data_IF_767168090051
#
_entry.id   IF_767168090051
#
_cell.length_a   1.000
_cell.length_b   1.000
_cell.length_c   1.000
_cell.angle_alpha   90.00
_cell.angle_beta   90.00
_cell.angle_gamma   90.00
#
_symmetry.space_group_name_H-M   'P 1'
#
loop_
_entity.id
_entity.type
_entity.pdbx_description
1 polymer ?
#
# COMPACT_ATOMS: atom_id res chain seq x y z
N UNK A 1 12.19 -33.97 49.78
CA UNK A 1 12.64 -32.35 50.08
C UNK A 1 11.26 -31.53 50.86
N UNK A 2 11.78 -30.86 52.03
CA UNK A 2 10.59 -30.46 52.33
C UNK A 2 9.46 -29.24 52.30
N UNK A 3 8.57 -28.98 53.21
CA UNK A 3 7.35 -28.16 52.85
C UNK A 3 7.73 -26.12 52.99
N UNK A 4 6.44 -25.84 52.39
CA UNK A 4 5.74 -24.92 53.14
C UNK A 4 5.98 -23.10 52.50
N UNK A 5 6.14 -22.10 52.55
CA UNK A 5 4.41 -21.40 52.77
C UNK A 5 4.56 -20.18 52.38
N UNK A 6 3.34 -19.69 52.02
CA UNK A 6 2.98 -18.59 51.46
C UNK A 6 2.73 -16.91 52.08
N UNK A 7 3.41 -16.02 52.47
CA UNK A 7 3.36 -14.49 51.97
C UNK A 7 3.07 -13.79 53.76
N UNK A 8 2.95 -12.94 53.95
CA UNK A 8 3.59 -11.27 54.15
C UNK A 8 3.41 -10.33 55.34
N UNK A 9 4.38 -8.99 54.60
CA UNK A 9 3.83 -8.03 55.91
C UNK A 9 4.40 -6.80 54.95
N UNK A 10 3.32 -5.67 54.13
CA UNK A 10 2.55 -4.93 55.70
C UNK A 10 3.72 -4.08 56.25
N UNK A 11 3.75 -2.87 55.60
CA UNK A 11 2.78 -1.55 55.34
C UNK A 11 3.02 -0.68 56.61
N UNK A 12 3.92 0.31 56.58
CA UNK A 12 4.84 1.62 56.79
C UNK A 12 5.11 2.44 55.95
N UNK A 13 4.79 3.94 56.41
CA UNK A 13 4.93 4.79 55.32
C UNK A 13 3.64 5.00 54.28
N UNK A 14 2.58 5.71 54.84
CA UNK A 14 1.82 6.51 54.43
C UNK A 14 2.25 8.09 54.94
N UNK A 15 1.52 8.61 54.27
CA UNK A 15 1.30 10.06 54.39
C UNK A 15 2.93 11.16 54.64
N UNK A 16 3.30 11.46 53.87
CA UNK A 16 4.34 12.99 53.94
C UNK A 16 4.33 13.51 52.47
N UNK A 17 3.99 13.47 51.20
CA UNK A 17 4.04 13.92 50.27
C UNK A 17 2.77 14.76 50.00
N UNK A 18 1.79 14.90 50.17
CA UNK A 18 0.51 15.08 49.79
C UNK A 18 -0.03 16.92 49.57
N UNK A 19 1.46 18.01 49.64
CA UNK A 19 1.23 19.15 49.66
C UNK A 19 2.10 19.63 49.11
N UNK A 20 2.47 19.47 47.62
CA UNK A 20 3.28 20.23 46.73
C UNK A 20 3.08 20.08 45.37
N UNK A 21 2.08 20.71 44.75
CA UNK A 21 2.64 20.64 42.98
C UNK A 21 1.18 21.14 42.50
N UNK A 22 0.34 21.73 43.27
CA UNK A 22 -1.35 22.49 42.63
C UNK A 22 -0.35 23.43 41.19
N UNK A 23 0.39 23.29 41.09
CA UNK A 23 0.53 24.80 39.65
C UNK A 23 -0.38 24.06 38.29
N UNK A 24 -1.27 24.84 38.13
CA UNK A 24 -2.38 24.38 36.96
C UNK A 24 -1.35 24.49 35.42
N UNK A 25 -0.62 23.31 35.11
CA UNK A 25 -0.18 23.51 33.51
C UNK A 25 -1.36 23.28 32.70
N UNK A 26 -1.89 24.47 31.84
CA UNK A 26 -2.51 23.75 30.76
C UNK A 26 -1.86 23.01 30.08
N UNK A 27 -2.57 21.61 29.43
CA UNK A 27 -1.30 20.31 29.19
C UNK A 27 -2.07 21.24 27.56
N UNK A 28 -0.94 21.80 27.16
CA UNK A 28 -1.10 22.48 25.31
C UNK A 28 -1.36 21.07 24.96
N UNK A 29 -2.49 20.45 24.56
CA UNK A 29 -2.72 19.29 23.46
C UNK A 29 -1.84 19.86 22.26
N UNK A 30 -0.83 19.08 22.17
CA UNK A 30 -0.15 18.99 20.69
C UNK A 30 -0.80 19.47 19.73
N UNK A 31 -1.41 20.37 19.35
CA UNK A 31 -2.14 20.52 18.01
C UNK A 31 -1.17 20.14 17.10
N UNK A 32 -1.82 18.96 16.75
CA UNK A 32 -1.69 17.53 15.75
C UNK A 32 -1.18 18.19 14.86
N UNK A 33 0.26 18.41 14.13
CA UNK A 33 0.36 18.72 12.82
C UNK A 33 -0.37 17.92 11.79
N UNK A 34 -0.32 18.41 10.46
CA UNK A 34 -1.09 18.04 9.91
C UNK A 34 -0.35 16.91 9.00
N UNK A 35 -0.63 15.10 9.24
CA UNK A 35 0.42 14.34 8.91
C UNK A 35 0.17 14.07 7.29
N UNK A 36 1.24 15.10 7.02
CA UNK A 36 1.45 15.07 5.51
C UNK A 36 1.89 13.17 5.12
N UNK A 37 1.39 12.56 4.61
CA UNK A 37 1.56 11.72 4.05
C UNK A 37 2.47 11.17 3.29
N UNK A 38 3.48 10.23 3.36
CA UNK A 38 4.64 9.58 2.28
C UNK A 38 4.00 9.98 0.86
N UNK A 39 4.46 10.51 0.19
CA UNK A 39 4.06 10.21 -1.19
C UNK A 39 3.86 8.83 -1.99
N UNK A 40 4.65 7.70 -1.27
CA UNK A 40 4.14 6.49 -1.39
C UNK A 40 3.07 5.78 -1.12
N UNK A 41 2.23 6.38 0.22
CA UNK A 41 1.26 6.35 0.93
C UNK A 41 0.08 7.05 0.21
N UNK A 42 0.35 8.31 -0.35
CA UNK A 42 -0.85 8.65 -1.09
C UNK A 42 -0.91 8.25 -2.72
N UNK A 43 0.18 7.83 -3.20
CA UNK A 43 -0.07 6.45 -4.75
C UNK A 43 -0.63 5.24 -4.12
N UNK A 44 -0.16 4.53 -2.81
CA UNK A 44 -1.06 3.44 -3.02
C UNK A 44 -2.42 3.62 -2.32
N UNK A 45 -2.99 4.75 -1.68
CA UNK A 45 -4.36 5.08 -1.11
C UNK A 45 -4.85 5.26 -2.30
N UNK A 46 -4.46 6.29 -3.26
CA UNK A 46 -5.40 6.50 -4.58
C UNK A 46 -5.36 5.19 -5.33
N UNK A 47 -4.58 4.45 -5.57
CA UNK A 47 -4.24 3.05 -6.66
C UNK A 47 -5.54 2.10 -5.52
N UNK A 48 -5.59 2.09 -4.51
CA UNK A 48 -6.46 0.98 -3.59
C UNK A 48 -7.85 1.79 -4.48
N UNK A 49 -8.16 3.22 -4.03
CA UNK A 49 -9.37 3.53 -4.06
C UNK A 49 -9.93 2.84 -5.67
N UNK A 50 -9.14 3.15 -6.30
CA UNK A 50 -9.56 2.76 -8.31
C UNK A 50 -9.66 1.46 -8.02
N UNK A 51 -9.04 0.33 -7.66
CA UNK A 51 -9.46 -0.86 -7.76
C UNK A 51 -10.25 -1.23 -7.05
N UNK A 52 -11.06 -1.07 -5.61
CA UNK A 52 -12.16 -1.18 -5.35
C UNK A 52 -12.98 -0.49 -5.40
N UNK A 53 -13.13 0.87 -6.37
CA UNK A 53 -14.29 1.69 -7.53
C UNK A 53 -14.20 0.53 -8.67
N UNK A 54 -13.43 -0.31 -9.27
CA UNK A 54 -13.66 -1.46 -10.12
C UNK A 54 -14.26 -2.60 -9.73
N UNK A 55 -13.39 -3.20 -8.84
CA UNK A 55 -14.03 -3.87 -8.21
C UNK A 55 -15.51 -4.15 -7.86
N UNK A 56 -16.08 -3.01 -7.04
CA UNK A 56 -17.66 -2.78 -6.90
C UNK A 56 -18.04 -2.31 -8.20
N UNK A 57 -17.87 -1.96 -9.40
CA UNK A 57 -18.17 -1.74 -10.82
C UNK A 57 -18.83 -3.07 -10.91
N UNK A 58 -18.25 -4.09 -10.73
CA UNK A 58 -17.79 -5.15 -11.53
C UNK A 58 -18.97 -6.33 -10.44
N UNK A 59 -19.53 -5.47 -9.20
CA UNK A 59 -20.08 -6.04 -8.22
C UNK A 59 -19.52 -6.94 -7.63
N UNK A 60 -18.32 -6.86 -7.68
CA UNK A 60 -17.08 -7.78 -6.63
C UNK A 60 -16.82 -7.19 -4.99
N UNK A 61 -16.98 -8.02 -4.23
CA UNK A 61 -16.53 -7.21 -3.08
C UNK A 61 -14.94 -7.25 -2.36
N UNK A 62 -13.88 -5.72 -2.42
CA UNK A 62 -12.94 -5.48 -2.69
C UNK A 62 -12.05 -6.26 -1.31
N UNK A 63 -11.20 -7.24 -1.69
CA UNK A 63 -10.37 -7.93 -0.63
C UNK A 63 -9.69 -6.71 0.61
N UNK A 64 -9.93 -7.13 1.95
CA UNK A 64 -9.59 -5.54 3.02
C UNK A 64 -8.34 -6.76 3.30
N UNK A 65 -7.13 -6.46 3.93
CA UNK A 65 -5.91 -6.29 4.64
C UNK A 65 -6.40 -7.17 5.93
N UNK A 66 -5.42 -8.59 5.57
CA UNK A 66 -5.87 -9.77 6.60
C UNK A 66 -7.07 -10.28 6.36
N UNK A 67 -7.78 -10.41 5.14
CA UNK A 67 -9.01 -11.14 5.11
C UNK A 67 -7.85 -12.41 4.42
N UNK A 68 -8.87 -13.26 4.86
CA UNK A 68 -8.34 -15.10 5.21
C UNK A 68 -9.23 -15.47 3.71
N UNK A 69 -8.17 -16.29 2.74
CA UNK A 69 -9.45 -16.78 1.79
C UNK A 69 -10.66 -17.86 2.80
N UNK A 70 -11.66 -17.36 1.96
CA UNK A 70 -12.77 -18.89 2.47
C UNK A 70 -12.53 -19.72 2.25
N UNK A 71 -13.01 -20.99 2.55
CA UNK A 71 -12.17 -22.63 3.15
C UNK A 71 -13.57 -23.16 2.53
N UNK A 72 -14.78 -23.10 2.19
CA UNK A 72 -16.14 -23.77 1.50
C UNK A 72 -15.31 -23.27 0.26
N UNK A 73 -16.49 -24.22 -0.89
CA UNK A 73 -15.78 -24.46 -2.28
C UNK A 73 -16.49 -23.24 -3.03
N UNK A 74 -17.84 -22.48 -2.39
CA UNK A 74 -18.26 -21.47 -3.19
C UNK A 74 -17.86 -20.00 -2.52
N UNK A 75 -17.06 -20.32 -1.13
CA UNK A 75 -15.72 -19.04 -1.21
C UNK A 75 -14.70 -18.78 -2.21
N UNK A 76 -14.32 -20.15 -2.25
CA UNK A 76 -12.92 -20.29 -2.81
C UNK A 76 -13.19 -19.97 -4.53
N UNK A 77 -14.41 -19.92 -5.29
CA UNK A 77 -14.84 -19.37 -6.76
C UNK A 77 -14.72 -18.10 -6.66
N UNK A 78 -15.16 -17.61 -5.62
CA UNK A 78 -15.39 -16.19 -5.35
C UNK A 78 -14.35 -15.55 -5.04
N UNK A 79 -13.00 -15.84 -4.17
CA UNK A 79 -12.09 -15.09 -4.01
C UNK A 79 -11.14 -15.62 -5.54
N UNK A 80 -11.18 -16.70 -6.65
CA UNK A 80 -10.92 -16.84 -7.73
C UNK A 80 -11.79 -15.68 -8.98
N UNK A 81 -12.56 -14.97 -8.65
CA UNK A 81 -13.49 -14.51 -9.40
C UNK A 81 -12.81 -12.79 -9.23
N UNK A 82 -12.69 -12.69 -7.94
CA UNK A 82 -12.07 -11.14 -7.38
C UNK A 82 -10.58 -11.57 -7.79
N UNK A 83 -10.06 -12.48 -7.57
CA UNK A 83 -8.43 -12.61 -8.32
C UNK A 83 -8.13 -12.54 -9.62
N UNK A 84 -9.08 -12.88 -10.38
CA UNK A 84 -9.26 -12.69 -12.14
C UNK A 84 -9.58 -11.13 -12.31
N UNK A 85 -10.78 -10.73 -11.73
CA UNK A 85 -10.83 -9.35 -11.56
C UNK A 85 -9.87 -8.44 -11.11
N UNK A 86 -9.15 -8.72 -10.32
CA UNK A 86 -8.54 -7.79 -9.64
C UNK A 86 -6.90 -7.51 -10.33
N UNK A 87 -5.89 -8.78 -10.45
CA UNK A 87 -5.09 -8.99 -11.29
C UNK A 87 -5.33 -9.19 -13.33
N UNK A 88 -6.38 -9.48 -13.29
CA UNK A 88 -6.91 -9.88 -14.99
C UNK A 88 -6.42 -11.35 -15.23
N UNK A 89 -7.12 -11.88 -16.23
CA UNK A 89 -7.17 -13.55 -16.60
C UNK A 89 -6.62 -13.55 -18.29
N UNK A 90 -6.94 -12.60 -18.97
CA UNK A 90 -6.91 -13.15 -20.50
C UNK A 90 -5.30 -13.31 -20.53
N UNK A 91 -5.69 -13.26 -21.89
CA UNK A 91 -4.09 -13.15 -22.74
C UNK A 91 -3.41 -11.81 -23.05
N UNK A 92 -3.42 -11.38 -22.97
CA UNK A 92 -2.94 -10.01 -22.70
C UNK A 92 -1.68 -9.49 -21.43
N UNK A 93 -0.55 -9.98 -21.61
CA UNK A 93 0.20 -9.54 -21.08
C UNK A 93 1.29 -8.86 -20.88
N UNK A 94 1.75 -8.34 -20.39
CA UNK A 94 2.90 -7.92 -20.57
C UNK A 94 4.28 -8.65 -19.54
N UNK A 95 5.50 -8.40 -20.57
CA UNK A 95 6.83 -9.36 -19.93
C UNK A 95 8.00 -8.87 -20.05
N UNK A 96 8.82 -8.82 -18.89
CA UNK A 96 10.22 -8.62 -18.76
C UNK A 96 11.24 -9.47 -18.58
N UNK A 97 12.08 -9.95 -19.13
CA UNK A 97 13.26 -11.18 -19.08
C UNK A 97 14.21 -10.29 -18.33
N UNK A 98 14.57 -10.48 -16.45
CA UNK A 98 15.57 -10.10 -16.03
C UNK A 98 17.07 -10.38 -16.53
N UNK A 99 18.11 -10.04 -15.78
CA UNK A 99 19.41 -10.23 -16.37
C UNK A 99 19.58 -12.03 -15.88
N UNK A 100 18.40 -12.12 -14.49
CA UNK A 100 18.88 -13.39 -14.28
C UNK A 100 17.92 -14.28 -14.57
N UNK A 101 17.54 -14.52 -15.76
CA UNK A 101 16.75 -15.49 -16.68
C UNK A 101 15.84 -15.20 -16.06
N UNK A 102 15.06 -14.79 -15.20
CA UNK A 102 13.93 -14.48 -14.58
C UNK A 102 12.81 -14.06 -15.48
N UNK A 103 11.30 -14.16 -16.19
CA UNK A 103 10.63 -13.46 -16.31
C UNK A 103 9.33 -13.21 -15.67
N UNK A 104 9.58 -11.98 -15.68
CA UNK A 104 8.13 -10.83 -14.63
C UNK A 104 7.33 -10.46 -15.43
N UNK A 105 5.97 -10.99 -15.29
CA UNK A 105 4.64 -11.06 -16.05
C UNK A 105 3.37 -10.18 -15.69
N UNK A 106 2.58 -9.57 -16.18
CA UNK A 106 1.64 -8.39 -15.79
C UNK A 106 0.41 -8.65 -17.18
N UNK A 107 -0.42 -8.96 -16.43
CA UNK A 107 -2.23 -8.60 -17.31
C UNK A 107 -1.89 -7.63 -16.89
N UNK A 108 -2.60 -7.14 -18.20
CA UNK A 108 -3.07 -5.79 -18.80
C UNK A 108 -4.55 -5.22 -18.74
N UNK A 109 -5.63 -6.18 -18.14
CA UNK A 109 -7.13 -6.50 -18.25
C UNK A 109 -7.45 -6.02 -17.09
N UNK A 110 -6.91 -6.01 -15.90
CA UNK A 110 -7.54 -6.26 -14.45
C UNK A 110 -7.52 -4.87 -13.90
N UNK A 111 -8.41 -5.29 -13.12
CA UNK A 111 -8.44 -3.62 -11.95
C UNK A 111 -7.21 -2.86 -11.62
N UNK A 112 -6.36 -3.70 -11.08
CA UNK A 112 -4.95 -3.00 -10.75
C UNK A 112 -4.20 -2.44 -11.68
N UNK A 113 -4.07 -2.82 -12.87
CA UNK A 113 -3.84 -2.91 -14.47
C UNK A 113 -4.24 -1.03 -15.16
N UNK A 114 -5.36 -1.09 -15.29
CA UNK A 114 -6.35 -0.23 -14.90
C UNK A 114 -6.20 0.96 -13.94
N UNK A 115 -6.28 0.67 -12.97
CA UNK A 115 -5.34 1.82 -11.83
C UNK A 115 -3.94 2.65 -12.12
N UNK A 116 -3.21 1.30 -12.11
CA UNK A 116 -2.30 1.72 -12.36
C UNK A 116 -1.79 2.95 -14.02
N UNK A 117 -2.75 2.02 -15.14
CA UNK A 117 -2.78 3.32 -16.20
C UNK A 117 -3.42 4.80 -16.18
N UNK A 118 -4.16 4.52 -15.27
CA UNK A 118 -4.92 5.90 -14.57
C UNK A 118 -3.83 6.94 -13.85
N UNK A 119 -2.83 6.18 -13.40
CA UNK A 119 -2.44 7.20 -12.34
C UNK A 119 -1.13 7.20 -12.93
N UNK A 120 -0.40 6.65 -14.24
CA UNK A 120 1.47 6.55 -14.19
C UNK A 120 1.19 6.81 -15.88
N UNK A 121 0.02 6.48 -16.59
CA UNK A 121 -0.01 6.84 -17.56
C UNK A 121 0.34 6.49 -18.65
N UNK A 122 1.75 5.75 -18.93
CA UNK A 122 1.96 4.51 -19.38
C UNK A 122 2.24 3.78 -19.03
N UNK A 123 1.28 2.37 -19.05
CA UNK A 123 1.33 1.38 -18.28
C UNK A 123 2.53 0.47 -18.99
N UNK A 124 3.06 0.57 -20.41
CA UNK A 124 4.08 -0.24 -21.17
C UNK A 124 5.22 0.01 -20.15
N UNK A 125 5.83 1.97 -20.11
CA UNK A 125 6.77 2.13 -19.82
C UNK A 125 6.72 1.90 -18.41
N UNK A 126 5.60 2.10 -17.79
CA UNK A 126 5.81 2.13 -16.07
C UNK A 126 6.23 0.35 -15.80
N UNK A 127 5.52 -0.54 -16.37
CA UNK A 127 5.66 -2.26 -15.93
C UNK A 127 8.00 -2.18 -16.52
N UNK A 128 8.07 -1.96 -17.54
CA UNK A 128 9.30 -1.83 -17.94
C UNK A 128 10.18 -1.00 -16.27
N UNK A 129 10.07 -0.37 -16.45
CA UNK A 129 11.27 0.55 -15.63
C UNK A 129 10.90 0.14 -14.09
N UNK A 130 10.24 -0.04 -13.47
CA UNK A 130 9.26 -0.52 -11.89
C UNK A 130 9.82 -1.83 -12.02
N UNK A 131 9.81 -3.01 -13.20
CA UNK A 131 10.31 -4.01 -13.01
C UNK A 131 11.79 -3.68 -13.03
N UNK A 132 12.39 -3.00 -13.34
CA UNK A 132 13.84 -2.91 -13.38
C UNK A 132 14.63 -2.43 -12.14
N UNK A 133 14.22 -1.46 -11.57
CA UNK A 133 14.36 -0.72 -10.73
C UNK A 133 14.18 -1.59 -9.18
N UNK A 134 13.03 -2.17 -9.34
CA UNK A 134 12.31 -3.29 -7.99
C UNK A 134 13.63 -4.30 -7.97
N UNK A 135 14.45 -4.76 -9.33
CA UNK A 135 15.22 -5.95 -8.90
C UNK A 135 17.03 -5.98 -9.22
N UNK A 136 17.16 -4.48 -8.88
CA UNK A 136 18.99 -3.67 -9.02
C UNK A 136 19.62 -4.56 -7.96
N UNK A 137 18.80 -4.86 -6.93
CA UNK A 137 19.76 -5.98 -6.03
C UNK A 137 19.79 -7.32 -6.00
N UNK A 138 18.61 -8.10 -6.78
CA UNK A 138 19.09 -9.22 -6.99
C UNK A 138 19.86 -9.37 -8.19
N UNK A 139 19.57 -8.43 -9.07
CA UNK A 139 20.65 -8.24 -10.59
C UNK A 139 22.16 -7.94 -10.08
N UNK A 140 22.78 -6.86 -8.78
CA UNK A 140 23.76 -6.93 -8.54
C UNK A 140 24.24 -7.89 -7.61
N UNK A 141 23.48 -8.68 -7.17
CA UNK A 141 23.68 -9.82 -6.70
C UNK A 141 24.39 -11.04 -7.98
N UNK A 142 23.39 -11.35 -8.47
CA UNK A 142 23.62 -12.24 -9.71
C UNK A 142 25.02 -11.64 -10.72
N UNK A 143 25.48 -10.34 -11.22
CA UNK A 143 26.17 -10.02 -11.61
C UNK A 143 27.64 -10.04 -11.00
N UNK A 144 27.56 -10.09 -9.34
CA UNK A 144 28.78 -10.27 -8.24
C UNK A 144 29.32 -9.05 -8.57
N UNK A 145 28.55 -7.62 -8.54
CA UNK A 145 28.73 -6.07 -8.87
C UNK A 145 28.29 -5.61 -7.70
N UNK A 146 28.61 -4.66 -7.14
CA UNK A 146 27.93 -3.67 -6.27
C UNK A 146 26.65 -2.77 -6.51
N UNK A 147 25.84 -2.57 -5.47
CA UNK A 147 24.72 -1.80 -6.18
C UNK A 147 24.81 -0.55 -6.94
N UNK A 148 26.07 -0.10 -6.56
CA UNK A 148 25.62 1.34 -6.64
C UNK A 148 26.32 1.59 -8.35
N UNK A 149 27.28 0.64 -8.76
CA UNK A 149 27.47 0.57 -10.58
C UNK A 149 26.47 -0.27 -10.94
N UNK A 150 25.45 -1.26 -10.72
CA UNK A 150 24.51 -1.97 -11.13
C UNK A 150 23.55 -0.26 -11.72
N UNK A 151 23.05 0.44 -10.19
CA UNK A 151 22.52 1.97 -10.46
C UNK A 151 22.70 2.58 -11.59
N UNK A 152 23.73 3.21 -11.62
CA UNK A 152 24.97 3.71 -12.49
C UNK A 152 24.35 2.95 -14.51
N UNK A 153 24.40 2.04 -14.17
CA UNK A 153 24.35 1.10 -15.31
C UNK A 153 22.77 1.93 -16.10
N UNK A 154 21.58 1.42 -14.81
CA UNK A 154 20.58 1.52 -15.11
C UNK A 154 19.76 3.09 -14.46
N UNK A 155 21.29 3.86 -15.48
CA UNK A 155 20.67 5.64 -14.71
C UNK A 155 19.46 6.12 -15.21
N UNK A 156 19.19 5.71 -16.78
CA UNK A 156 17.62 6.16 -17.76
C UNK A 156 16.36 5.59 -16.76
N UNK A 157 16.39 4.13 -16.88
CA UNK A 157 15.17 3.55 -15.79
C UNK A 157 14.90 4.22 -15.01
N UNK A 158 16.04 4.78 -13.52
CA UNK A 158 15.81 5.65 -12.73
C UNK A 158 15.40 6.70 -12.51
N UNK A 159 16.02 7.29 -14.23
CA UNK A 159 14.81 8.72 -13.95
C UNK A 159 13.88 8.48 -14.44
N UNK A 160 13.47 7.63 -15.35
CA UNK A 160 12.17 7.77 -16.44
C UNK A 160 11.56 6.66 -15.02
N UNK A 161 11.74 5.72 -13.85
CA UNK A 161 10.96 5.75 -12.69
C UNK A 161 10.29 6.49 -11.68
N UNK A 162 11.59 7.71 -11.55
CA UNK A 162 11.39 8.71 -10.83
C UNK A 162 10.00 10.16 -11.29
N UNK A 163 10.10 10.30 -12.81
CA UNK A 163 9.14 10.90 -13.96
C UNK A 163 7.79 10.46 -13.71
N UNK A 164 7.76 9.28 -13.86
CA UNK A 164 6.41 8.30 -14.09
C UNK A 164 5.51 8.24 -12.23
N UNK A 165 6.66 8.12 -11.18
CA UNK A 165 6.13 8.71 -9.79
C UNK A 165 5.49 9.67 -9.42
N UNK A 166 6.56 10.91 -10.17
CA UNK A 166 5.75 12.60 -9.95
C UNK A 166 4.76 12.46 -10.49
N UNK A 167 4.37 11.91 -11.73
CA UNK A 167 3.34 12.26 -12.39
C UNK A 167 2.22 11.22 -11.38
N UNK A 168 2.13 9.78 -11.14
CA UNK A 168 1.53 9.23 -10.13
C UNK A 168 1.11 10.24 -9.26
N UNK A 169 2.18 10.41 -8.43
CA UNK A 169 1.78 11.37 -6.80
C UNK A 169 0.81 12.90 -7.66
N UNK A 170 1.17 13.30 -8.61
CA UNK A 170 0.14 14.50 -8.80
C UNK A 170 -1.60 14.37 -9.16
N UNK A 171 -1.50 13.05 -9.89
CA UNK A 171 -2.70 11.97 -10.21
C UNK A 171 -3.21 11.72 -9.40
N UNK A 172 -2.58 10.83 -8.33
CA UNK A 172 -3.04 10.44 -6.89
C UNK A 172 -3.84 11.62 -6.23
N UNK A 173 -2.99 12.76 -6.00
CA UNK A 173 -3.76 13.72 -4.95
C UNK A 173 -5.35 14.08 -5.73
N UNK A 174 -5.27 14.03 -7.03
CA UNK A 174 -6.67 14.19 -7.52
C UNK A 174 -7.58 13.38 -7.70
N UNK A 175 -6.94 12.02 -7.73
CA UNK A 175 -8.03 10.97 -7.23
C UNK A 175 -8.60 10.93 -5.74
N UNK A 176 -7.71 11.07 -5.27
CA UNK A 176 -7.89 10.83 -3.57
C UNK A 176 -8.99 12.75 -3.13
N UNK A 177 -8.80 13.50 -4.18
CA UNK A 177 -9.80 14.81 -3.62
C UNK A 177 -11.33 14.73 -3.81
N UNK A 178 -11.39 14.34 -5.65
CA UNK A 178 -12.86 13.89 -6.26
C UNK A 178 -13.68 13.02 -5.14
N UNK A 179 -14.83 13.49 -4.30
CA UNK A 179 -15.74 12.90 -3.39
C UNK A 179 -16.49 11.58 -4.32
N UNK A 180 -16.69 11.06 -3.89
CA UNK A 180 -17.65 9.89 -4.30
C UNK A 180 -19.10 10.68 -4.38
N UNK A 181 -19.49 10.84 -5.50
CA UNK A 181 -20.78 11.77 -6.01
C UNK A 181 -22.07 11.15 -4.90
N UNK A 182 -22.17 12.34 -3.77
CA UNK A 182 -23.31 12.10 -3.37
C UNK A 182 -24.72 12.44 -4.22
N UNK A 183 -25.52 11.27 -4.37
CA UNK A 183 -26.92 11.96 -5.21
C UNK A 183 -27.32 13.23 -5.01
N UNK A 184 -27.66 13.89 -6.12
CA UNK A 184 -28.62 15.06 -5.54
C UNK A 184 -29.73 14.62 -5.56
N UNK A 185 -30.81 15.09 -4.17
CA UNK A 185 -31.84 14.64 -4.29
C UNK A 185 -32.48 15.60 -5.14
N UNK A 186 -33.21 14.04 -5.83
CA UNK A 186 -34.22 14.46 -6.90
C UNK A 186 -35.21 15.99 -6.94
N UNK A 187 -34.71 17.20 -7.12
CA UNK A 187 -36.20 18.25 -7.19
C UNK A 187 -37.12 17.77 -8.23
N UNK A 188 -38.53 17.28 -7.52
CA UNK A 188 -39.61 16.92 -8.20
C UNK A 188 -40.09 18.21 -7.80
N UNK A 189 -40.50 18.98 -9.18
CA UNK A 189 -41.33 20.12 -8.96
C UNK A 189 -42.18 20.33 -9.94
#
# INVERSE_FOLDING_TARGET
>A
MHTTTVRPRAAVLLLALCALLLVGGCARVPSATPRVLPPDDVIRAAQQRLTDRCLTHQGLTPPRAGQRPGTTRAAMRRDERVSDALFGAGRTELSHTLPTGYSVRAHTDGCLAAAQQTLYGDQRRWFHVSTVVNNLKPEAAHRHRDLASVRALHRTELADWRRLRAHALARSKSVLRASPNVPSPHGDG
#
